data_IF_370288635827
#
_entry.id   IF_370288635827
#
_cell.length_a   1.000
_cell.length_b   1.000
_cell.length_c   1.000
_cell.angle_alpha   90.00
_cell.angle_beta   90.00
_cell.angle_gamma   90.00
#
_symmetry.space_group_name_H-M   'P 1'
#
loop_
_entity.id
_entity.type
_entity.pdbx_description
1 polymer ?
#
# COMPACT_ATOMS: atom_id res chain seq x y z
N UNK A 1 4.18 0.80 -16.23
CA UNK A 1 2.98 0.33 -15.12
C UNK A 1 2.55 0.63 -14.37
N UNK A 2 1.21 0.89 -14.07
CA UNK A 2 1.31 1.03 -12.69
C UNK A 2 1.24 0.04 -11.56
N UNK A 3 1.40 0.07 -10.11
CA UNK A 3 2.18 -1.02 -9.49
C UNK A 3 1.12 -0.79 -8.01
N UNK A 4 0.56 -2.29 -7.82
CA UNK A 4 -0.27 -1.87 -6.47
C UNK A 4 0.11 -3.14 -5.57
N UNK A 5 0.94 -2.14 -4.84
CA UNK A 5 1.59 -2.57 -3.35
C UNK A 5 0.70 -3.48 -2.17
N UNK A 6 0.85 -4.47 -2.22
CA UNK A 6 -0.17 -5.08 -1.21
C UNK A 6 0.68 -4.95 0.03
N UNK A 7 0.34 -4.21 0.90
CA UNK A 7 1.16 -4.48 2.48
C UNK A 7 1.76 -5.66 2.88
N UNK A 8 0.66 -6.52 3.21
CA UNK A 8 0.46 -7.70 3.76
C UNK A 8 -0.39 -8.73 3.13
N UNK A 9 -0.31 -9.91 2.65
CA UNK A 9 -1.07 -10.82 2.32
C UNK A 9 -2.26 -11.33 3.68
N UNK A 10 -3.18 -11.29 3.47
CA UNK A 10 -4.22 -12.00 4.59
C UNK A 10 -4.57 -13.25 3.86
N UNK A 11 -4.55 -14.29 4.98
CA UNK A 11 -4.97 -15.48 4.55
C UNK A 11 -7.06 -15.69 4.02
N UNK A 12 -7.27 -16.12 2.99
CA UNK A 12 -8.62 -15.89 2.90
C UNK A 12 -8.95 -14.84 2.48
N UNK A 13 -8.41 -13.81 1.89
CA UNK A 13 -8.86 -12.64 1.21
C UNK A 13 -8.30 -12.49 -0.10
N UNK A 14 -9.23 -12.06 -0.91
CA UNK A 14 -8.84 -11.98 -2.58
C UNK A 14 -8.41 -10.51 -3.10
N UNK A 15 -7.51 -10.86 -3.59
CA UNK A 15 -6.65 -9.48 -3.62
C UNK A 15 -6.83 -8.65 -5.05
N UNK A 16 -6.89 -9.78 -6.26
CA UNK A 16 -7.27 -9.95 -7.60
C UNK A 16 -8.19 -8.92 -8.18
N UNK A 17 -9.23 -8.66 -7.64
CA UNK A 17 -10.21 -7.42 -7.87
C UNK A 17 -8.84 -5.42 -7.98
N UNK A 18 -8.54 -5.94 -7.44
CA UNK A 18 -6.92 -4.38 -7.51
C UNK A 18 -6.63 -4.49 -8.74
N UNK A 19 -6.43 -5.40 -9.55
CA UNK A 19 -5.24 -5.33 -10.52
C UNK A 19 -5.79 -4.97 -11.59
N UNK A 20 -6.92 -4.38 -11.64
CA UNK A 20 -7.41 -3.55 -12.41
C UNK A 20 -6.95 -2.07 -12.13
N UNK A 21 -6.67 -1.73 -11.27
CA UNK A 21 -5.86 -0.44 -11.03
C UNK A 21 -3.60 -0.39 -11.36
N UNK A 22 -3.57 -1.85 -11.44
CA UNK A 22 -2.11 -1.99 -11.53
C UNK A 22 -1.10 -3.31 -11.30
N UNK A 23 -0.16 -3.70 -11.40
CA UNK A 23 0.37 -4.92 -11.33
C UNK A 23 0.60 -5.11 -9.58
N UNK A 24 0.15 -6.20 -8.97
CA UNK A 24 -0.07 -6.68 -7.49
C UNK A 24 1.37 -6.90 -7.45
N UNK A 25 2.20 -6.17 -6.61
CA UNK A 25 3.39 -6.20 -5.76
C UNK A 25 3.50 -6.66 -4.06
N UNK A 26 4.03 -7.73 -3.77
CA UNK A 26 3.43 -8.21 -2.57
C UNK A 26 5.04 -7.55 -1.55
N UNK A 27 4.42 -6.70 -1.06
CA UNK A 27 5.85 -6.22 -0.10
C UNK A 27 6.29 -7.08 1.45
N UNK A 28 5.13 -7.48 2.10
CA UNK A 28 5.42 -8.46 3.10
C UNK A 28 5.06 -9.58 3.21
N UNK A 29 5.50 -10.62 3.72
CA UNK A 29 5.18 -11.93 3.83
C UNK A 29 4.08 -12.11 4.96
N UNK A 30 2.65 -13.06 5.53
CA UNK A 30 2.33 -13.22 5.94
C UNK A 30 2.68 -13.72 7.43
N UNK A 31 1.87 -12.96 8.64
CA UNK A 31 2.24 -13.71 10.21
C UNK A 31 2.29 -12.07 10.45
N UNK A 32 3.06 -12.11 12.19
CA UNK A 32 3.89 -11.26 12.71
C UNK A 32 4.92 -10.46 12.65
N UNK A 33 4.80 -10.08 11.13
CA UNK A 33 6.50 -9.09 11.15
C UNK A 33 6.74 -8.19 11.67
N UNK A 34 6.01 -7.27 12.23
CA UNK A 34 6.26 -6.44 12.59
C UNK A 34 7.00 -6.32 14.25
N UNK A 35 6.96 -7.27 14.77
CA UNK A 35 7.80 -7.72 15.78
C UNK A 35 9.19 -6.98 16.14
N UNK A 36 9.56 -6.92 14.65
CA UNK A 36 10.79 -5.84 14.52
C UNK A 36 11.35 -5.01 13.67
N UNK A 37 10.80 -4.00 13.82
CA UNK A 37 10.24 -2.57 12.81
C UNK A 37 11.40 -2.30 11.97
N UNK A 38 13.33 -2.97 12.12
CA UNK A 38 14.08 -2.24 11.24
C UNK A 38 13.85 -3.15 9.87
N UNK A 39 13.86 -4.36 10.05
CA UNK A 39 13.47 -4.77 9.21
C UNK A 39 12.59 -4.84 8.24
N UNK A 40 11.74 -4.74 8.54
CA UNK A 40 10.04 -4.36 8.05
C UNK A 40 10.25 -3.03 7.18
N UNK A 41 10.69 -1.80 7.77
CA UNK A 41 10.80 -0.65 7.44
C UNK A 41 12.21 -0.96 6.22
N UNK A 42 13.43 -1.33 6.28
CA UNK A 42 13.89 -1.59 4.99
C UNK A 42 13.06 -2.15 4.11
N UNK A 43 12.38 -3.81 4.18
CA UNK A 43 11.61 -3.78 3.39
C UNK A 43 11.46 -3.33 2.54
N UNK A 44 10.27 -2.25 3.25
CA UNK A 44 9.18 -1.43 2.99
C UNK A 44 9.97 -0.49 1.97
N UNK A 45 11.08 -0.11 2.36
CA UNK A 45 11.78 0.82 1.53
C UNK A 45 12.01 0.60 0.27
N UNK A 46 12.72 -0.72 0.13
CA UNK A 46 12.98 -1.49 -1.05
C UNK A 46 11.87 -1.53 -1.92
N UNK A 47 10.56 -1.81 -1.69
CA UNK A 47 9.63 -1.64 -2.84
C UNK A 47 9.10 -0.93 -3.13
N UNK A 48 9.13 0.35 -1.91
CA UNK A 48 8.19 1.91 -2.56
C UNK A 48 9.70 2.34 -2.90
N UNK A 49 11.00 2.08 -3.46
CA UNK A 49 11.92 3.11 -3.97
C UNK A 49 11.41 4.08 -5.23
N UNK A 50 10.64 3.48 -5.94
CA UNK A 50 10.48 4.16 -7.44
C UNK A 50 8.90 4.06 -7.39
N UNK A 51 8.06 4.34 -6.13
CA UNK A 51 7.18 4.70 -6.25
C UNK A 51 6.64 5.85 -6.74
N UNK A 52 5.20 6.30 -7.81
CA UNK A 52 5.01 7.53 -8.18
C UNK A 52 3.60 7.43 -8.31
N UNK A 53 3.15 8.66 -9.03
CA UNK A 53 1.54 9.19 -8.63
C UNK A 53 0.60 8.25 -9.40
N UNK A 54 1.11 7.53 -9.68
CA UNK A 54 0.19 6.41 -10.54
C UNK A 54 0.00 4.85 -9.95
N UNK A 55 0.74 4.86 -8.79
CA UNK A 55 0.57 3.91 -8.08
C UNK A 55 -0.47 3.81 -7.19
N UNK A 56 -0.68 2.44 -6.11
CA UNK A 56 -1.53 2.55 -5.18
C UNK A 56 -0.85 1.31 -4.20
N UNK A 57 -1.42 2.38 -2.84
CA UNK A 57 -0.82 1.03 -1.77
C UNK A 57 -2.37 0.18 -1.40
N UNK A 58 -2.48 -0.75 -1.22
CA UNK A 58 -3.65 -1.48 -1.03
C UNK A 58 -3.65 -1.79 0.63
N UNK A 59 -4.54 -1.11 1.52
CA UNK A 59 -3.89 -1.31 2.66
C UNK A 59 -5.00 -2.85 3.44
N UNK A 60 -4.31 -3.71 3.17
CA UNK A 60 -4.76 -5.38 3.50
C UNK A 60 -3.08 -5.45 4.52
N UNK A 61 -3.80 -6.13 5.77
CA UNK A 61 -2.97 -7.00 7.13
C UNK A 61 -2.71 -6.03 8.05
N UNK A 62 -1.65 -5.68 8.51
CA UNK A 62 -0.61 -5.49 9.62
C UNK A 62 -0.63 -4.06 9.89
N UNK A 63 -1.83 -3.58 10.59
CA UNK A 63 -1.76 -1.97 10.69
C UNK A 63 -1.00 -1.17 11.00
N UNK A 64 0.37 -1.01 11.44
CA UNK A 64 1.40 -0.94 11.71
C UNK A 64 2.10 -0.59 10.21
N UNK A 65 2.46 -2.02 9.74
CA UNK A 65 2.76 -1.76 8.44
C UNK A 65 1.87 -1.30 7.27
N UNK A 66 0.62 -1.10 7.58
CA UNK A 66 0.37 -0.24 6.23
C UNK A 66 0.38 1.44 6.72
N UNK A 67 0.74 1.91 7.90
CA UNK A 67 0.62 3.11 8.10
C UNK A 67 2.28 3.46 7.91
N UNK A 68 3.45 2.49 8.35
CA UNK A 68 4.55 3.22 7.97
C UNK A 68 4.68 2.78 6.36
N UNK A 69 3.92 1.79 5.31
CA UNK A 69 4.10 1.63 3.97
C UNK A 69 3.41 3.09 3.44
N UNK A 70 2.38 3.82 3.98
CA UNK A 70 1.59 5.19 3.82
C UNK A 70 2.89 5.88 3.73
N UNK A 71 3.61 6.59 4.96
CA UNK A 71 4.65 6.96 5.64
C UNK A 71 5.71 7.06 4.41
N UNK A 72 6.19 6.41 4.29
CA UNK A 72 7.29 5.71 3.51
C UNK A 72 7.51 6.43 2.00
N UNK A 73 6.20 5.61 1.43
CA UNK A 73 5.12 6.55 -0.06
C UNK A 73 5.26 7.65 -0.09
N UNK A 74 5.00 8.48 0.79
CA UNK A 74 4.61 9.75 1.16
C UNK A 74 5.74 10.49 0.74
N UNK A 75 7.00 9.94 2.01
CA UNK A 75 8.10 10.88 2.25
C UNK A 75 9.12 10.43 0.45
N UNK A 76 8.54 9.30 -0.01
CA UNK A 76 9.45 9.48 -1.79
C UNK A 76 8.75 9.87 -2.39
N UNK A 77 7.59 10.98 -2.32
CA UNK A 77 6.37 11.42 -3.27
C UNK A 77 6.31 12.32 -3.28
N UNK A 78 6.81 13.35 -2.43
CA UNK A 78 6.71 14.63 -1.88
C UNK A 78 5.22 14.65 -1.37
N UNK A 79 4.69 13.89 -0.61
CA UNK A 79 3.90 13.73 0.35
C UNK A 79 2.24 13.59 -0.50
N UNK A 80 2.67 13.12 -1.23
CA UNK A 80 1.41 11.88 -2.10
C UNK A 80 1.99 10.47 -2.29
N UNK A 81 0.12 9.97 -1.67
CA UNK A 81 0.14 8.62 -1.83
C UNK A 81 -1.19 8.52 -2.19
N UNK A 82 -1.43 7.39 -3.49
CA UNK A 82 -2.74 6.94 -3.44
C UNK A 82 -2.97 5.65 -2.72
N UNK A 83 -3.90 5.05 -2.24
CA UNK A 83 -4.78 4.21 -1.49
C UNK A 83 -5.86 3.53 -2.31
N UNK A 84 -5.77 2.14 -2.12
CA UNK A 84 -7.52 1.30 -2.60
C UNK A 84 -7.27 0.75 -1.12
N UNK A 85 -9.19 1.90 -0.99
CA UNK A 85 -9.90 1.05 0.26
C UNK A 85 -10.85 0.02 -0.42
N UNK A 86 -10.92 -0.83 0.75
CA UNK A 86 -11.83 -2.30 0.15
C UNK A 86 -13.29 -1.66 0.88
N UNK A 87 -14.27 -2.06 -0.41
CA UNK A 87 -15.85 -1.55 0.05
C UNK A 87 -16.55 -2.93 0.39
N UNK A 88 -16.66 -3.48 1.82
CA UNK A 88 -17.43 -4.54 1.90
C UNK A 88 -19.11 -4.28 1.50
N UNK A 89 -19.37 -3.57 1.18
CA UNK A 89 -21.16 -3.66 0.45
C UNK A 89 -20.65 -3.72 -0.35
N UNK A 90 -20.09 -3.16 -1.48
CA UNK A 90 -20.08 -3.23 -3.03
C UNK A 90 -19.07 -3.71 -3.67
N UNK A 91 -18.60 -4.57 -2.63
CA UNK A 91 -17.16 -5.68 -2.86
C UNK A 91 -15.98 -5.17 -3.89
N UNK A 92 -15.47 -4.12 -3.52
CA UNK A 92 -14.73 -3.22 -4.34
C UNK A 92 -13.96 -2.72 -3.92
N UNK A 93 -12.75 -2.28 -4.74
CA UNK A 93 -11.87 -1.21 -4.30
C UNK A 93 -11.91 0.20 -4.95
N UNK A 94 -12.06 1.45 -4.03
CA UNK A 94 -11.55 2.61 -4.23
C UNK A 94 -10.86 3.05 -4.13
N UNK A 95 -10.47 3.81 -5.22
CA UNK A 95 -8.96 4.76 -5.18
C UNK A 95 -9.58 5.66 -4.64
N UNK A 96 -8.18 5.97 -3.50
CA UNK A 96 -7.95 7.49 -2.68
C UNK A 96 -7.02 8.21 -2.77
N UNK A 97 -6.78 9.17 -4.06
CA UNK A 97 -5.48 10.12 -3.85
C UNK A 97 -5.43 11.30 -2.99
N UNK A 98 -4.33 11.09 -2.12
CA UNK A 98 -4.07 12.11 -1.15
C UNK A 98 -2.92 12.63 -1.12
N UNK A 99 -2.86 14.16 -0.36
CA UNK A 99 -1.29 14.74 -0.60
C UNK A 99 -1.78 14.85 0.81
N UNK A 100 -0.67 14.64 1.68
CA UNK A 100 -0.71 15.02 3.25
C UNK A 100 -0.41 16.21 3.26
N UNK A 101 -0.07 17.10 2.67
CA UNK A 101 0.39 19.06 2.93
C UNK A 101 -1.34 19.48 2.38
N UNK A 102 -2.49 18.66 2.16
CA UNK A 102 -3.59 19.28 1.89
C UNK A 102 -3.76 19.97 0.55
N UNK A 103 -2.98 19.88 -0.34
CA UNK A 103 -2.58 20.19 -1.69
C UNK A 103 -3.77 19.57 -2.65
N UNK A 104 -4.17 19.87 -3.58
CA UNK A 104 -4.89 18.78 -4.79
C UNK A 104 -3.97 17.59 -4.98
N UNK A 105 -4.41 16.48 -5.21
CA UNK A 105 -3.36 14.95 -5.85
C UNK A 105 -4.11 14.73 -6.84
#
# INVERSE_FOLDING_TARGET
>A
MAKVYVVQEVANRNVLPAQQFGELTLMLPPGDVVLSAAPTVKRLRRHLKDYTDKDFILTMGDPIAIALAGAIASESNAGKVNFLKWDRQEKKYYPVKTDIHGRAA
#
